data_IF_826133028397
#
_entry.id   IF_826133028397
#
_cell.length_a   1.000
_cell.length_b   1.000
_cell.length_c   1.000
_cell.angle_alpha   90.00
_cell.angle_beta   90.00
_cell.angle_gamma   90.00
#
_symmetry.space_group_name_H-M   'P 1'
#
loop_
_entity.id
_entity.type
_entity.pdbx_description
1 polymer ?
#
# COMPACT_ATOMS: atom_id res chain seq x y z
N UNK A 1 -1.11 -1.72 45.20
CA UNK A 1 -0.17 -3.09 45.19
C UNK A 1 -1.29 -4.04 44.78
N UNK A 2 -1.32 -4.22 43.52
CA UNK A 2 -0.90 -5.69 42.65
C UNK A 2 -1.12 -5.23 41.26
N UNK A 3 -0.09 -5.12 40.72
CA UNK A 3 0.40 -5.07 39.28
C UNK A 3 0.62 -6.17 38.93
N UNK A 4 -0.50 -7.15 37.93
CA UNK A 4 -0.52 -8.43 36.70
C UNK A 4 -0.45 -8.05 35.21
N UNK A 5 0.80 -7.72 35.50
CA UNK A 5 1.08 -8.20 33.51
C UNK A 5 1.90 -9.04 33.79
N UNK A 6 2.36 -9.94 32.68
CA UNK A 6 1.56 -11.43 31.77
C UNK A 6 2.79 -12.38 31.67
N UNK A 7 1.73 -13.40 31.70
CA UNK A 7 2.86 -14.82 31.46
C UNK A 7 2.65 -14.92 30.12
N UNK A 8 3.71 -14.76 29.35
CA UNK A 8 3.77 -15.36 27.83
C UNK A 8 4.52 -17.18 27.89
N UNK A 9 3.72 -18.15 27.62
CA UNK A 9 3.85 -19.62 27.50
C UNK A 9 4.93 -19.62 25.99
N UNK A 10 5.83 -19.70 25.97
CA UNK A 10 6.70 -20.01 24.94
C UNK A 10 6.71 -21.78 25.03
N UNK A 11 6.25 -22.72 24.22
CA UNK A 11 6.53 -23.51 24.12
C UNK A 11 7.76 -24.24 22.85
N UNK A 12 8.42 -24.45 23.43
CA UNK A 12 9.48 -24.95 22.33
C UNK A 12 9.93 -26.38 22.45
N UNK A 13 9.51 -27.02 21.16
CA UNK A 13 9.56 -28.64 21.36
C UNK A 13 10.56 -28.98 20.33
N UNK A 14 11.85 -29.77 20.95
CA UNK A 14 13.16 -30.23 19.98
C UNK A 14 12.59 -31.46 19.25
N UNK A 15 13.67 -31.94 18.07
CA UNK A 15 14.03 -32.74 17.74
C UNK A 15 13.87 -34.30 17.89
N UNK A 16 13.85 -34.99 16.96
CA UNK A 16 14.35 -36.46 17.00
C UNK A 16 14.56 -36.87 14.83
N UNK A 17 16.27 -36.79 15.48
CA UNK A 17 16.91 -37.56 14.06
C UNK A 17 16.72 -39.15 14.17
N UNK A 18 16.29 -39.55 12.94
CA UNK A 18 16.77 -41.29 13.06
C UNK A 18 16.84 -42.05 11.35
N UNK A 19 17.79 -42.14 11.36
CA UNK A 19 18.65 -43.00 9.58
C UNK A 19 17.48 -44.20 9.83
N UNK A 20 17.91 -45.08 8.48
CA UNK A 20 19.02 -45.14 7.40
C UNK A 20 17.96 -45.58 6.46
N UNK A 21 18.35 -46.36 5.10
CA UNK A 21 18.85 -47.03 4.05
C UNK A 21 19.35 -46.02 3.03
N UNK A 22 20.69 -46.93 2.87
CA UNK A 22 21.27 -46.86 1.27
C UNK A 22 21.16 -47.89 0.25
N UNK A 23 20.09 -47.48 -0.74
CA UNK A 23 20.47 -48.19 -2.04
C UNK A 23 20.43 -47.04 -3.25
N UNK A 24 21.59 -48.09 -3.75
CA UNK A 24 22.50 -47.27 -5.00
C UNK A 24 21.80 -47.48 -5.73
N UNK A 25 20.88 -46.72 -7.39
CA UNK A 25 20.54 -46.73 -8.06
C UNK A 25 20.81 -45.73 -9.22
N UNK A 26 21.94 -46.16 -10.05
CA UNK A 26 22.19 -45.60 -11.15
C UNK A 26 21.75 -43.86 -11.82
N UNK A 27 23.07 -43.13 -11.78
CA UNK A 27 22.90 -41.56 -12.17
C UNK A 27 22.53 -41.75 -13.56
N UNK A 28 21.34 -40.92 -13.55
CA UNK A 28 20.30 -40.46 -15.06
C UNK A 28 20.70 -39.15 -14.28
N UNK A 29 21.38 -38.33 -15.59
CA UNK A 29 21.22 -37.15 -15.71
C UNK A 29 19.72 -36.64 -15.84
N UNK A 30 18.63 -36.66 -15.46
CA UNK A 30 17.15 -35.94 -15.40
C UNK A 30 17.86 -34.66 -15.83
N UNK A 31 17.14 -33.92 -16.94
CA UNK A 31 17.29 -32.96 -17.50
C UNK A 31 16.12 -32.05 -16.94
N UNK A 32 16.88 -31.32 -15.94
CA UNK A 32 15.08 -30.67 -14.98
C UNK A 32 15.03 -29.62 -15.50
N UNK A 33 14.26 -29.62 -16.41
CA UNK A 33 13.44 -28.92 -16.45
C UNK A 33 12.51 -28.56 -15.20
N UNK A 34 13.17 -27.15 -14.80
CA UNK A 34 12.51 -26.35 -13.76
C UNK A 34 11.06 -26.40 -14.09
N UNK A 35 9.87 -26.98 -13.56
CA UNK A 35 8.49 -26.58 -13.63
C UNK A 35 9.12 -25.41 -12.59
N UNK A 36 8.28 -24.52 -12.99
CA UNK A 36 8.19 -23.69 -12.25
C UNK A 36 7.18 -23.85 -11.45
N UNK A 37 7.20 -24.82 -10.41
CA UNK A 37 5.86 -24.74 -8.96
C UNK A 37 5.53 -23.69 -8.70
N UNK A 38 4.32 -23.03 -9.58
CA UNK A 38 3.60 -22.48 -10.18
C UNK A 38 3.48 -21.15 -9.30
N UNK A 39 4.06 -19.68 -9.59
CA UNK A 39 4.35 -18.94 -8.96
C UNK A 39 3.41 -18.53 -8.00
N UNK A 40 3.56 -18.76 -6.83
CA UNK A 40 2.41 -18.71 -5.77
C UNK A 40 1.65 -17.24 -6.51
N UNK A 41 0.54 -17.82 -6.22
CA UNK A 41 -0.68 -16.50 -6.15
C UNK A 41 -0.50 -15.52 -5.41
N UNK A 42 0.62 -14.56 -5.46
CA UNK A 42 0.97 -13.07 -4.50
C UNK A 42 0.55 -12.29 -5.85
N UNK A 43 0.45 -12.68 -7.02
CA UNK A 43 0.52 -11.59 -8.20
C UNK A 43 -0.82 -11.80 -8.92
N UNK A 44 -1.72 -12.41 -8.83
CA UNK A 44 -3.21 -13.27 -9.64
C UNK A 44 -4.85 -12.53 -9.27
N UNK A 45 -4.65 -12.94 -8.25
CA UNK A 45 -5.94 -12.83 -7.45
C UNK A 45 -6.04 -11.35 -6.83
N UNK A 46 -4.60 -10.33 -6.49
CA UNK A 46 -4.39 -8.96 -6.31
C UNK A 46 -4.68 -8.59 -7.38
N UNK A 47 -4.62 -8.43 -8.77
CA UNK A 47 -4.38 -8.29 -9.72
C UNK A 47 -5.95 -7.85 -10.69
N UNK A 48 -6.43 -9.19 -10.27
CA UNK A 48 -7.91 -9.19 -10.95
C UNK A 48 -9.33 -8.24 -10.45
N UNK A 49 -8.08 -7.79 -9.00
CA UNK A 49 -9.35 -6.79 -8.25
C UNK A 49 -8.11 -5.69 -8.00
N UNK A 50 -7.96 -5.15 -9.41
CA UNK A 50 -7.97 -3.70 -9.16
C UNK A 50 -8.45 -2.89 -8.91
N UNK A 51 -8.92 -2.92 -7.75
CA UNK A 51 -10.08 -1.93 -6.91
C UNK A 51 -9.37 0.12 -7.48
N UNK A 52 -10.52 0.42 -8.40
CA UNK A 52 -10.45 1.40 -9.07
C UNK A 52 -9.47 2.28 -8.28
N UNK A 53 -7.98 2.53 -8.20
CA UNK A 53 -6.98 3.24 -8.05
C UNK A 53 -7.17 4.64 -8.10
N UNK A 54 -7.04 5.22 -7.14
CA UNK A 54 -7.72 7.11 -7.59
C UNK A 54 -6.71 7.63 -6.68
N UNK A 55 -6.12 8.54 -7.40
CA UNK A 55 -5.29 9.89 -6.80
C UNK A 55 -5.67 11.01 -6.91
N UNK A 56 -5.33 11.79 -6.31
CA UNK A 56 -6.01 13.08 -6.30
C UNK A 56 -4.42 13.99 -6.69
N UNK A 57 -4.95 14.68 -7.34
CA UNK A 57 -3.58 16.24 -7.54
C UNK A 57 -4.26 17.78 -7.59
N UNK A 58 -3.12 18.05 -6.92
CA UNK A 58 -2.96 19.83 -7.31
C UNK A 58 -2.59 20.38 -8.48
N UNK A 59 -3.32 21.33 -9.04
CA UNK A 59 -2.93 21.63 -10.27
C UNK A 59 -2.25 23.31 -9.95
N UNK A 60 -1.54 23.23 -10.96
CA UNK A 60 -0.70 24.89 -10.50
C UNK A 60 -1.66 26.32 -10.94
N UNK A 61 -3.03 25.87 -11.62
CA UNK A 61 -4.09 26.84 -11.07
C UNK A 61 -4.90 27.19 -9.97
N UNK A 62 -4.70 26.04 -9.08
CA UNK A 62 -5.39 26.15 -7.75
C UNK A 62 -6.46 24.92 -7.97
N UNK A 63 -6.56 23.99 -8.72
CA UNK A 63 -8.02 23.28 -8.72
C UNK A 63 -7.02 21.78 -8.13
N UNK A 64 -8.01 20.82 -7.21
CA UNK A 64 -8.45 19.88 -6.98
C UNK A 64 -8.42 19.08 -8.50
N UNK A 65 -8.01 17.93 -8.71
CA UNK A 65 -8.27 17.05 -9.67
C UNK A 65 -7.99 15.52 -9.25
N UNK A 66 -9.30 14.62 -9.91
CA UNK A 66 -9.30 13.45 -9.27
C UNK A 66 -9.23 12.66 -10.55
N UNK A 67 -8.33 11.57 -10.76
CA UNK A 67 -7.58 10.43 -11.75
C UNK A 67 -7.82 8.92 -11.18
N UNK A 68 -7.95 7.90 -12.60
CA UNK A 68 -7.63 6.51 -12.19
C UNK A 68 -6.41 6.82 -12.35
N UNK A 69 -5.60 5.76 -11.46
CA UNK A 69 -4.07 6.01 -11.46
C UNK A 69 -3.36 4.71 -12.88
N UNK A 70 -3.98 4.61 -13.45
CA UNK A 70 -4.21 3.76 -14.59
C UNK A 70 -4.61 4.34 -15.70
N UNK A 71 -5.39 5.34 -15.70
CA UNK A 71 -5.80 6.65 -16.72
C UNK A 71 -5.62 7.69 -16.23
N UNK A 72 -4.21 8.56 -16.29
CA UNK A 72 -4.21 9.82 -15.54
C UNK A 72 -4.39 10.95 -16.77
N UNK A 73 -4.77 10.30 -18.21
CA UNK A 73 -5.44 11.85 -19.41
C UNK A 73 -7.06 11.53 -18.65
N UNK A 74 -7.70 10.78 -17.91
CA UNK A 74 -8.83 10.95 -17.49
C UNK A 74 -9.39 11.75 -16.55
N UNK A 75 -8.50 12.62 -16.00
CA UNK A 75 -8.72 13.42 -14.84
C UNK A 75 -9.76 14.39 -14.87
N UNK A 76 -10.52 14.43 -13.81
CA UNK A 76 -11.42 15.65 -13.58
C UNK A 76 -11.49 16.02 -12.66
N UNK A 77 -11.57 17.88 -12.87
CA UNK A 77 -11.84 18.59 -11.83
C UNK A 77 -12.94 18.28 -10.46
N UNK A 78 -12.16 18.59 -9.13
CA UNK A 78 -13.26 18.44 -8.03
C UNK A 78 -13.41 20.03 -7.49
N UNK A 79 -12.87 21.01 -7.82
CA UNK A 79 -13.36 22.12 -7.85
C UNK A 79 -12.03 23.19 -7.58
N UNK A 80 -12.12 24.22 -7.68
CA UNK A 80 -10.86 25.39 -7.24
C UNK A 80 -10.57 25.62 -6.03
N UNK A 81 -9.77 25.91 -5.40
CA UNK A 81 -9.09 25.99 -4.15
C UNK A 81 -9.50 27.48 -3.49
N UNK A 82 -10.40 27.34 -2.28
CA UNK A 82 -11.07 28.46 -2.10
C UNK A 82 -11.50 28.57 -0.20
N UNK A 83 -11.57 29.71 0.73
CA UNK A 83 -11.53 29.44 1.69
C UNK A 83 -10.64 29.77 2.57
N UNK A 84 -9.37 29.65 2.04
CA UNK A 84 -7.57 30.26 2.46
C UNK A 84 -7.61 31.31 3.41
N UNK A 85 -7.16 31.15 4.25
CA UNK A 85 -7.44 32.27 5.55
C UNK A 85 -5.58 32.52 6.06
N UNK A 86 -5.72 33.96 5.48
CA UNK A 86 -4.13 34.42 5.55
C UNK A 86 -3.16 33.92 4.40
N UNK A 87 -3.03 32.97 3.85
CA UNK A 87 -2.66 32.19 2.98
C UNK A 87 -3.00 32.51 0.98
N UNK A 88 -2.02 32.98 0.07
CA UNK A 88 -3.32 33.19 -1.60
C UNK A 88 -3.39 31.40 -2.29
N UNK A 89 -2.51 30.71 -1.86
CA UNK A 89 -2.67 29.44 -2.40
C UNK A 89 -1.85 27.93 -1.52
N UNK A 90 -2.34 26.83 -2.36
CA UNK A 90 -1.95 25.75 -1.83
C UNK A 90 -0.27 25.55 -2.62
N UNK A 91 0.90 25.04 -1.74
CA UNK A 91 1.90 24.52 -2.27
C UNK A 91 1.71 23.08 -2.20
N UNK A 92 1.52 22.01 -1.41
CA UNK A 92 1.38 20.95 -1.02
C UNK A 92 0.21 20.23 -0.73
N UNK A 93 0.04 19.14 -0.64
CA UNK A 93 -1.27 18.17 -0.76
C UNK A 93 -0.68 16.91 0.05
N UNK A 94 -1.66 16.16 1.17
CA UNK A 94 -0.98 15.17 1.64
C UNK A 94 -2.86 14.06 2.01
N UNK A 95 -2.60 12.72 1.87
CA UNK A 95 -3.01 12.49 2.27
C UNK A 95 -3.03 11.96 3.48
N UNK A 96 -3.85 12.05 5.01
CA UNK A 96 -2.95 11.27 6.08
C UNK A 96 -4.37 10.17 6.28
N UNK A 97 -3.48 8.88 6.38
CA UNK A 97 -3.90 7.45 6.47
C UNK A 97 -4.87 7.72 7.92
N UNK A 98 -4.36 8.47 9.40
CA UNK A 98 -5.04 7.94 10.54
C UNK A 98 -6.08 8.75 10.57
N UNK A 99 -6.59 9.25 9.89
CA UNK A 99 -8.30 9.83 9.78
C UNK A 99 -8.50 10.20 8.33
N UNK A 100 -8.40 9.49 7.05
CA UNK A 100 -8.55 9.23 6.11
C UNK A 100 -8.80 10.77 5.12
N UNK A 101 -8.24 11.74 5.66
CA UNK A 101 -8.34 13.33 5.17
C UNK A 101 -7.36 13.65 4.03
N UNK A 102 -7.70 14.62 2.84
CA UNK A 102 -6.72 15.04 2.06
C UNK A 102 -6.66 16.36 3.30
N UNK A 103 -5.05 16.58 3.25
CA UNK A 103 -4.61 18.05 4.50
C UNK A 103 -3.97 18.74 2.61
N UNK A 104 -4.22 20.15 2.79
CA UNK A 104 -3.03 21.11 2.26
C UNK A 104 -2.32 21.90 3.22
N UNK A 105 -0.90 22.27 2.33
CA UNK A 105 -0.17 22.94 3.26
C UNK A 105 -0.23 24.77 2.27
N UNK A 106 -0.69 25.87 2.68
CA UNK A 106 -0.64 27.18 2.17
C UNK A 106 0.89 27.94 1.97
N UNK A 107 0.95 28.56 1.26
CA UNK A 107 2.53 29.10 0.64
C UNK A 107 2.68 30.11 1.80
N UNK A 108 2.27 30.62 2.86
CA UNK A 108 2.33 31.08 4.04
C UNK A 108 2.30 30.04 5.56
N UNK A 109 2.39 29.20 5.28
CA UNK A 109 2.39 27.89 5.80
C UNK A 109 1.16 27.21 7.03
N UNK A 110 -0.15 28.18 6.32
CA UNK A 110 -1.40 27.56 7.06
C UNK A 110 -1.51 25.95 6.68
N UNK A 111 -2.04 25.23 7.35
CA UNK A 111 -2.62 23.96 7.05
C UNK A 111 -4.11 23.79 7.08
N UNK A 112 -4.78 23.15 6.01
CA UNK A 112 -5.98 23.42 5.15
C UNK A 112 -6.32 22.19 5.61
N UNK A 113 -7.84 21.40 5.80
CA UNK A 113 -8.38 20.00 5.34
C UNK A 113 -9.41 20.56 4.38
N UNK A 114 -8.89 20.13 3.44
CA UNK A 114 -9.73 20.04 1.63
C UNK A 114 -10.75 19.09 2.10
N UNK A 115 -12.07 19.36 1.08
CA UNK A 115 -12.77 18.06 0.56
C UNK A 115 -12.59 17.69 -0.74
N UNK A 116 -12.15 16.44 -0.77
CA UNK A 116 -11.78 15.56 -1.91
C UNK A 116 -13.04 15.19 -2.59
N UNK A 117 -14.47 15.44 -2.40
CA UNK A 117 -15.25 14.87 -3.09
C UNK A 117 -16.40 16.30 -3.56
N UNK A 118 -16.97 15.80 -4.95
CA UNK A 118 -17.45 16.99 -5.46
C UNK A 118 -18.86 17.46 -5.30
#
# INVERSE_FOLDING_TARGET
MTDRSPLVRTRVVPTAVAAAAVAASLLSPALASAEAEGAGSFGAKHRAAHHRLTSVGLTSDQRLVEFAVSDPSGARSLGRISGLKGDGRLVGIDFRVQNGKLYGVGDKGGVYTLDDKA
#
